data_IF_841633066809
#
_entry.id   IF_841633066809
#
_cell.length_a   1.000
_cell.length_b   1.000
_cell.length_c   1.000
_cell.angle_alpha   90.00
_cell.angle_beta   90.00
_cell.angle_gamma   90.00
#
_symmetry.space_group_name_H-M   'P 1'
#
loop_
_entity.id
_entity.type
_entity.pdbx_description
1 polymer ?
#
# COMPACT_ATOMS: atom_id res chain seq x y z
N UNK A 1 16.57 -4.80 -21.10
CA UNK A 1 16.14 -3.71 -20.04
C UNK A 1 16.03 -2.68 -20.99
N UNK A 2 16.79 -2.10 -21.84
CA UNK A 2 17.20 -0.66 -22.81
C UNK A 2 15.70 -0.04 -22.72
N UNK A 3 14.46 -0.46 -23.58
CA UNK A 3 13.21 -0.05 -23.85
C UNK A 3 12.24 0.56 -22.63
N UNK A 4 12.62 0.20 -21.33
CA UNK A 4 12.05 0.83 -20.20
C UNK A 4 13.11 2.27 -19.83
N UNK A 5 14.60 2.17 -20.47
CA UNK A 5 15.37 3.15 -19.58
C UNK A 5 14.73 4.77 -20.82
N UNK A 6 15.01 4.49 -22.27
CA UNK A 6 14.35 5.43 -22.91
C UNK A 6 13.43 6.21 -23.15
N UNK A 7 12.01 5.21 -22.57
CA UNK A 7 10.93 6.16 -22.14
C UNK A 7 10.75 6.55 -21.20
N UNK A 8 11.61 6.33 -20.59
CA UNK A 8 11.47 7.79 -19.24
C UNK A 8 12.10 9.01 -19.35
N UNK A 9 13.24 8.75 -20.34
CA UNK A 9 14.37 9.82 -20.66
C UNK A 9 13.44 11.04 -21.32
N UNK A 10 12.74 10.15 -22.61
CA UNK A 10 11.86 11.07 -23.40
C UNK A 10 10.67 11.56 -22.74
N UNK A 11 10.21 11.05 -21.53
CA UNK A 11 8.86 11.11 -20.65
C UNK A 11 9.26 12.46 -19.87
N UNK A 12 10.70 12.73 -19.64
CA UNK A 12 11.49 13.53 -18.58
C UNK A 12 11.84 15.09 -19.46
N UNK A 13 12.22 14.65 -20.61
CA UNK A 13 12.60 15.94 -21.47
C UNK A 13 11.03 16.39 -21.65
N UNK A 14 10.13 15.53 -22.24
CA UNK A 14 8.90 16.66 -22.41
C UNK A 14 8.29 17.39 -21.20
N UNK A 15 8.42 16.49 -20.18
CA UNK A 15 7.96 17.44 -18.61
C UNK A 15 8.75 18.50 -18.49
N UNK A 16 9.61 18.44 -18.71
CA UNK A 16 10.86 19.74 -19.20
C UNK A 16 10.48 20.52 -19.58
N UNK A 17 10.27 20.61 -21.06
CA UNK A 17 10.17 21.37 -22.27
C UNK A 17 8.95 22.25 -21.45
N UNK A 18 7.47 21.45 -20.57
CA UNK A 18 6.08 22.23 -20.56
C UNK A 18 6.68 23.66 -19.70
N UNK A 19 8.11 23.58 -19.27
CA UNK A 19 8.12 24.69 -18.39
C UNK A 19 7.87 24.44 -16.68
N UNK A 20 8.81 25.25 -15.75
CA UNK A 20 8.35 25.29 -14.29
C UNK A 20 9.86 24.10 -13.90
N UNK A 21 9.72 23.02 -13.27
CA UNK A 21 10.79 22.30 -12.41
C UNK A 21 11.31 21.74 -13.63
N UNK A 22 12.67 21.78 -13.77
CA UNK A 22 13.64 21.00 -13.95
C UNK A 22 14.16 19.78 -13.38
N UNK A 23 13.95 18.50 -14.09
CA UNK A 23 14.19 17.11 -12.77
C UNK A 23 14.75 15.84 -14.16
N UNK A 24 15.85 15.54 -13.25
CA UNK A 24 16.11 14.31 -13.84
C UNK A 24 15.10 13.02 -13.85
N UNK A 25 15.46 12.00 -14.58
CA UNK A 25 15.03 10.75 -14.45
C UNK A 25 14.28 10.18 -13.34
N UNK A 26 15.10 10.00 -12.63
CA UNK A 26 15.09 9.73 -10.73
C UNK A 26 14.21 10.41 -10.29
N UNK A 27 14.19 11.53 -10.50
CA UNK A 27 13.17 12.75 -9.76
C UNK A 27 11.97 13.18 -10.46
N UNK A 28 11.93 12.80 -11.26
CA UNK A 28 10.38 12.53 -12.11
C UNK A 28 9.67 11.39 -11.37
N UNK A 29 10.46 9.94 -11.42
CA UNK A 29 9.78 8.23 -10.97
C UNK A 29 9.74 8.53 -9.21
N UNK A 30 10.35 9.44 -8.98
CA UNK A 30 10.12 9.54 -7.09
C UNK A 30 9.01 10.51 -7.12
N UNK A 31 9.16 11.48 -7.90
CA UNK A 31 7.45 12.72 -7.58
C UNK A 31 6.76 12.07 -8.39
N UNK A 32 6.55 10.97 -9.65
CA UNK A 32 5.49 10.35 -9.60
C UNK A 32 4.90 8.91 -8.73
N UNK A 33 6.22 8.57 -7.94
CA UNK A 33 5.99 7.75 -6.78
C UNK A 33 4.73 8.07 -6.01
N UNK A 34 5.67 9.60 -5.47
CA UNK A 34 5.16 10.45 -4.23
C UNK A 34 3.19 10.68 -4.81
N UNK A 35 3.38 10.96 -6.41
CA UNK A 35 2.01 11.66 -6.53
C UNK A 35 0.83 10.41 -6.51
N UNK A 36 1.22 9.19 -6.58
CA UNK A 36 0.51 7.78 -7.04
C UNK A 36 0.02 7.68 -5.26
N UNK A 37 1.53 7.49 -4.52
CA UNK A 37 1.15 7.22 -3.55
C UNK A 37 -0.22 7.79 -2.52
N UNK A 38 0.36 9.22 -3.09
CA UNK A 38 -0.70 10.60 -2.25
C UNK A 38 -2.75 9.92 -2.57
N UNK A 39 -2.36 10.03 -4.14
CA UNK A 39 -3.60 9.65 -4.56
C UNK A 39 -4.46 8.29 -4.11
N UNK A 40 -3.63 7.44 -4.07
CA UNK A 40 -4.02 5.82 -3.46
C UNK A 40 -4.53 6.15 -2.08
N UNK A 41 -3.91 7.27 -1.41
CA UNK A 41 -4.17 7.02 -0.35
C UNK A 41 -5.59 8.07 0.05
N UNK A 42 -5.45 8.97 -0.80
CA UNK A 42 -6.67 9.78 -0.45
C UNK A 42 -8.29 9.09 -0.99
N UNK A 43 -8.19 8.53 -2.31
CA UNK A 43 -8.90 7.55 -2.81
C UNK A 43 -9.45 6.23 -2.14
N UNK A 44 -8.61 5.70 -1.29
CA UNK A 44 -8.85 4.58 -0.22
C UNK A 44 -9.68 4.74 0.70
N UNK A 45 -9.56 6.38 1.44
CA UNK A 45 -10.36 6.70 2.37
C UNK A 45 -11.49 7.45 2.18
N UNK A 46 -11.74 8.18 0.86
CA UNK A 46 -13.12 8.64 -0.22
C UNK A 46 -13.85 7.18 0.29
N UNK A 47 -13.31 5.90 -0.40
CA UNK A 47 -14.35 4.69 -0.51
C UNK A 47 -14.15 4.50 0.47
N UNK A 48 -13.87 4.20 2.02
CA UNK A 48 -13.93 3.78 3.55
C UNK A 48 -15.45 4.87 3.76
N UNK A 49 -14.90 5.99 3.34
CA UNK A 49 -15.92 7.11 4.19
C UNK A 49 -17.44 6.90 3.59
N UNK A 50 -17.55 6.55 1.91
CA UNK A 50 -18.77 6.45 1.28
C UNK A 50 -19.36 4.82 1.99
N UNK A 51 -18.49 4.05 1.88
CA UNK A 51 -18.80 2.15 2.44
C UNK A 51 -19.17 2.60 3.95
N UNK A 52 -18.62 3.88 4.50
CA UNK A 52 -19.64 3.83 6.12
C UNK A 52 -20.74 3.82 6.37
N UNK A 53 -21.52 3.35 7.37
CA UNK A 53 -23.04 3.35 7.52
C UNK A 53 -23.40 5.11 8.88
N UNK A 54 -21.83 5.36 9.30
CA UNK A 54 -22.47 6.93 10.12
C UNK A 54 -23.14 7.87 9.18
N UNK A 55 -24.34 7.88 9.22
CA UNK A 55 -25.25 8.78 8.00
C UNK A 55 -24.49 10.32 7.95
N UNK A 56 -23.39 11.09 8.19
CA UNK A 56 -22.49 11.59 7.53
C UNK A 56 -22.57 12.07 6.38
N UNK A 57 -22.00 13.28 5.49
CA UNK A 57 -21.52 13.03 4.54
C UNK A 57 -19.86 12.92 4.53
N UNK A 58 -19.14 12.33 3.92
CA UNK A 58 -17.36 12.22 3.94
C UNK A 58 -17.16 13.12 3.97
N UNK A 59 -15.82 12.84 4.98
CA UNK A 59 -15.30 14.38 5.42
C UNK A 59 -14.22 14.84 4.23
N UNK A 60 -13.51 14.34 3.83
CA UNK A 60 -12.57 14.14 2.93
C UNK A 60 -13.24 14.64 1.34
N UNK A 61 -12.72 15.93 0.80
CA UNK A 61 -12.79 16.56 -0.40
C UNK A 61 -12.82 15.81 -1.57
N UNK A 62 -13.81 15.81 -2.77
CA UNK A 62 -13.73 14.78 -3.82
C UNK A 62 -11.98 14.64 -4.30
N UNK A 63 -11.92 13.59 -5.46
CA UNK A 63 -10.37 14.01 -5.89
C UNK A 63 -10.75 15.01 -7.05
N UNK A 64 -9.14 15.96 -7.18
CA UNK A 64 -9.18 16.40 -8.52
C UNK A 64 -9.23 15.71 -9.21
N UNK A 65 -9.75 16.62 -10.73
CA UNK A 65 -9.62 15.74 -12.03
C UNK A 65 -8.78 15.23 -12.35
N UNK A 66 -6.77 15.76 -12.31
CA UNK A 66 -6.11 15.15 -12.74
C UNK A 66 -5.48 13.98 -11.91
N UNK A 67 -5.94 13.69 -10.39
CA UNK A 67 -6.20 12.49 -9.45
C UNK A 67 -7.02 11.41 -9.60
N UNK A 68 -8.11 11.67 -10.12
CA UNK A 68 -9.59 10.89 -10.75
C UNK A 68 -8.76 10.46 -12.49
N UNK A 69 -7.71 11.19 -13.24
CA UNK A 69 -7.08 10.56 -14.53
C UNK A 69 -5.99 10.14 -14.31
N UNK A 70 -5.72 10.41 -13.67
CA UNK A 70 -4.50 9.01 -12.90
C UNK A 70 -4.55 7.96 -12.08
N UNK A 71 -5.62 8.07 -11.25
CA UNK A 71 -7.07 7.01 -10.64
C UNK A 71 -6.82 5.76 -12.14
N UNK A 72 -7.85 6.60 -13.67
CA UNK A 72 -8.28 5.62 -14.51
C UNK A 72 -6.93 4.85 -14.77
N UNK A 73 -5.67 5.61 -14.74
CA UNK A 73 -4.65 4.86 -15.91
C UNK A 73 -4.06 3.46 -14.75
N UNK A 74 -4.45 3.75 -13.35
CA UNK A 74 -4.07 2.43 -12.54
C UNK A 74 -5.13 1.64 -12.06
N UNK A 75 -4.65 0.43 -12.12
CA UNK A 75 -5.51 -0.90 -11.65
C UNK A 75 -6.34 -0.38 -10.71
N UNK A 76 -7.72 -1.02 -10.43
CA UNK A 76 -8.65 -0.38 -9.22
C UNK A 76 -8.25 -1.44 -8.39
N UNK A 77 -7.81 -2.54 -8.83
CA UNK A 77 -7.45 -3.58 -7.71
C UNK A 77 -5.92 -2.60 -6.32
N UNK A 78 -5.66 -1.77 -6.96
CA UNK A 78 -4.64 -0.26 -6.43
C UNK A 78 -4.91 -0.28 -5.02
N UNK A 79 -6.48 0.57 -5.03
CA UNK A 79 -7.30 0.93 -4.31
C UNK A 79 -8.43 -0.19 -3.31
N UNK A 80 -8.79 -0.85 -3.59
CA UNK A 80 -9.99 -1.44 -3.25
C UNK A 80 -9.52 -2.56 -3.11
N UNK A 81 -8.52 -3.12 -3.62
CA UNK A 81 -7.87 -4.97 -3.25
C UNK A 81 -8.12 -5.70 -4.29
N UNK A 82 -8.02 -7.08 -4.25
CA UNK A 82 -8.69 -8.09 -4.80
C UNK A 82 -10.19 -9.05 -3.63
N UNK A 83 -11.16 -8.72 -4.18
CA UNK A 83 -12.27 -9.31 -3.43
C UNK A 83 -12.17 -11.07 -3.54
N UNK A 84 -11.38 -11.65 -4.23
CA UNK A 84 -11.34 -13.00 -4.54
C UNK A 84 -10.44 -13.17 -3.77
N UNK A 85 -9.55 -12.65 -3.30
CA UNK A 85 -8.89 -12.80 -2.14
C UNK A 85 -9.04 -13.17 -0.71
N UNK A 86 -9.58 -14.32 -0.19
CA UNK A 86 -10.02 -15.07 1.36
C UNK A 86 -8.89 -14.18 2.31
N UNK A 87 -9.36 -13.40 3.11
CA UNK A 87 -8.78 -12.68 4.22
C UNK A 87 -8.32 -13.68 5.42
N UNK A 88 -6.90 -13.82 5.31
CA UNK A 88 -6.74 -14.86 6.28
C UNK A 88 -7.18 -15.09 7.64
N UNK A 89 -7.95 -16.11 7.84
CA UNK A 89 -8.26 -16.42 8.90
C UNK A 89 -10.03 -15.91 9.37
N UNK A 90 -11.23 -15.36 8.45
CA UNK A 90 -11.92 -15.05 8.20
C UNK A 90 -12.96 -16.09 7.29
N UNK A 91 -13.62 -16.90 7.51
CA UNK A 91 -14.31 -17.34 6.55
C UNK A 91 -15.21 -16.58 6.06
N UNK A 92 -15.36 -16.30 4.82
CA UNK A 92 -16.34 -15.84 3.57
C UNK A 92 -17.67 -16.13 4.06
N UNK A 93 -18.73 -15.30 5.31
CA UNK A 93 -19.57 -16.09 5.28
C UNK A 93 -20.52 -15.07 4.12
N UNK A 94 -20.94 -15.84 2.77
CA UNK A 94 -21.67 -15.15 2.22
C UNK A 94 -23.30 -15.00 3.01
N UNK A 95 -23.71 -14.28 3.39
CA UNK A 95 -25.27 -13.53 4.03
C UNK A 95 -25.97 -13.92 3.08
N UNK A 96 -26.55 -15.07 2.41
CA UNK A 96 -27.57 -15.05 1.43
C UNK A 96 -28.75 -14.30 2.00
N UNK A 97 -28.78 -13.58 1.70
CA UNK A 97 -30.27 -12.41 1.67
C UNK A 97 -31.65 -13.12 1.51
N UNK A 98 -31.94 -13.59 2.85
CA UNK A 98 -33.35 -14.02 3.20
C UNK A 98 -33.75 -13.21 2.87
N UNK A 99 -34.99 -13.32 1.70
CA UNK A 99 -35.89 -12.39 2.00
C UNK A 99 -36.48 -12.09 2.72
N UNK A 100 -36.67 -10.47 3.75
CA UNK A 100 -37.43 -10.40 5.13
C UNK A 100 -38.64 -10.13 4.21
N UNK A 101 -39.71 -11.13 4.52
CA UNK A 101 -41.10 -10.88 4.41
C UNK A 101 -41.47 -9.62 5.36
N UNK A 102 -41.92 -8.79 4.13
CA UNK A 102 -42.55 -7.72 4.68
C UNK A 102 -44.08 -7.86 5.93
N UNK A 103 -43.10 -6.81 6.87
CA UNK A 103 -44.23 -6.90 8.38
C UNK A 103 -44.62 -5.69 7.62
N UNK A 104 -45.80 -5.77 6.87
CA UNK A 104 -47.18 -4.51 7.29
C UNK A 104 -47.91 -4.30 8.26
N UNK A 105 -46.86 -3.94 9.63
CA UNK A 105 -46.93 -3.24 10.68
C UNK A 105 -47.37 -1.56 10.85
N UNK A 106 -48.32 -0.91 10.32
CA UNK A 106 -48.96 0.66 10.88
C UNK A 106 -48.53 0.49 11.87
N UNK A 107 -47.81 1.16 12.90
CA UNK A 107 -47.49 1.75 13.95
C UNK A 107 -47.26 3.33 13.85
N UNK A 108 -48.18 3.94 14.27
CA UNK A 108 -48.23 5.33 14.48
C UNK A 108 -47.36 5.57 16.08
N UNK A 109 -46.46 6.17 15.96
CA UNK A 109 -46.05 7.36 17.35
C UNK A 109 -45.91 8.81 16.63
N UNK A 110 -46.76 9.23 17.50
CA UNK A 110 -47.45 10.69 17.87
C UNK A 110 -46.05 11.48 17.85
N UNK A 111 -45.54 12.73 17.76
CA UNK A 111 -44.73 13.62 17.79
C UNK A 111 -44.96 14.06 19.62
N UNK A 112 -44.23 14.02 20.34
CA UNK A 112 -44.20 15.99 21.10
C UNK A 112 -42.70 15.98 21.46
N UNK A 113 -43.05 17.57 20.66
CA UNK A 113 -42.34 18.69 21.22
C UNK A 113 -41.18 18.49 22.21
N UNK A 114 -39.76 19.46 22.22
CA UNK A 114 -39.45 20.40 23.26
C UNK A 114 -39.02 20.03 23.97
N UNK A 115 -38.02 19.73 24.78
CA UNK A 115 -37.72 20.25 26.10
C UNK A 115 -36.16 21.00 25.80
N UNK A 116 -36.19 22.12 26.11
CA UNK A 116 -35.15 23.21 26.28
C UNK A 116 -33.95 22.93 27.21
N UNK A 117 -32.99 22.49 27.25
CA UNK A 117 -31.73 22.42 28.10
C UNK A 117 -30.65 22.92 27.81
N UNK A 118 -30.38 24.19 28.55
CA UNK A 118 -28.91 24.82 27.59
C UNK A 118 -28.42 24.78 29.13
N UNK A 119 -27.52 24.04 28.82
CA UNK A 119 -25.77 24.36 29.61
C UNK A 119 -24.71 24.72 29.16
N UNK A 120 -24.75 25.32 29.26
CA UNK A 120 -22.99 26.07 28.63
C UNK A 120 -22.20 25.75 29.60
N UNK A 121 -20.68 26.19 29.83
CA UNK A 121 -19.63 25.66 28.74
C UNK A 121 -18.27 25.29 30.08
N UNK A 122 -17.39 23.47 29.54
CA UNK A 122 -16.79 23.92 30.49
C UNK A 122 -15.20 22.82 29.72
N UNK A 123 -14.26 23.30 29.33
CA UNK A 123 -13.01 22.31 28.98
C UNK A 123 -12.36 22.01 27.71
N UNK A 124 -11.21 22.75 27.35
CA UNK A 124 -10.78 21.43 26.08
C UNK A 124 -9.11 20.72 26.58
N UNK A 125 -10.42 19.70 26.83
CA UNK A 125 -9.64 18.46 26.80
C UNK A 125 -8.42 18.18 25.74
N UNK A 126 -6.99 19.21 25.19
CA UNK A 126 -5.99 19.10 24.55
C UNK A 126 -5.71 17.09 24.12
N UNK A 127 -6.37 16.48 23.42
CA UNK A 127 -5.55 15.19 23.05
C UNK A 127 -3.79 15.72 22.57
N UNK A 128 -3.22 15.14 23.36
CA UNK A 128 -1.63 15.54 23.15
C UNK A 128 -1.72 13.70 22.09
N UNK A 129 -1.36 13.93 20.56
CA UNK A 129 -0.83 12.97 20.58
C UNK A 129 0.43 12.22 20.54
N UNK A 130 0.45 11.36 21.34
CA UNK A 130 1.82 10.33 21.15
C UNK A 130 2.27 10.07 20.32
N UNK A 131 3.05 10.55 19.41
CA UNK A 131 3.50 10.03 18.07
C UNK A 131 4.84 9.81 17.65
N UNK A 132 5.90 9.71 18.29
CA UNK A 132 7.11 9.74 18.35
C UNK A 132 8.00 8.51 18.91
N UNK A 133 7.20 7.41 19.41
CA UNK A 133 7.69 5.82 19.53
C UNK A 133 7.87 4.88 19.07
N UNK A 134 7.03 4.73 18.13
CA UNK A 134 6.53 3.78 17.38
C UNK A 134 7.79 3.51 16.06
N UNK A 135 8.17 4.34 15.49
CA UNK A 135 8.79 5.06 14.17
C UNK A 135 10.52 3.92 14.70
N UNK A 136 10.82 4.14 15.58
CA UNK A 136 12.13 4.01 16.47
C UNK A 136 12.50 2.60 16.18
N UNK A 137 11.19 1.66 16.33
CA UNK A 137 11.85 0.26 16.59
C UNK A 137 11.85 -0.86 15.72
N UNK A 138 10.88 0.42 14.50
CA UNK A 138 10.42 -0.79 13.01
C UNK A 138 11.98 -0.39 12.28
N UNK A 139 12.38 0.56 12.59
CA UNK A 139 14.03 1.04 11.33
C UNK A 139 14.85 -0.07 12.49
N UNK A 140 14.76 -0.52 13.47
CA UNK A 140 16.08 -1.02 13.94
C UNK A 140 15.98 -2.65 13.35
N UNK A 141 14.42 -2.80 13.40
CA UNK A 141 14.45 -4.49 13.06
C UNK A 141 14.82 -4.37 11.50
N UNK A 142 14.43 -3.62 10.87
CA UNK A 142 14.45 -3.47 9.04
C UNK A 142 16.25 -3.77 9.01
N UNK A 143 17.27 -3.03 9.87
CA UNK A 143 18.66 -2.93 9.72
C UNK A 143 18.97 -4.05 9.68
N UNK A 144 18.66 -4.48 11.32
CA UNK A 144 19.09 -6.15 11.53
C UNK A 144 18.69 -7.25 10.43
N UNK A 145 17.39 -7.22 9.68
CA UNK A 145 17.07 -8.29 8.76
C UNK A 145 17.97 -8.00 7.61
N UNK A 146 18.54 -7.10 7.18
CA UNK A 146 19.41 -6.07 6.28
C UNK A 146 21.14 -7.33 6.23
N UNK A 147 20.63 -6.95 7.54
CA UNK A 147 22.62 -7.22 7.69
C UNK A 147 22.37 -9.32 8.28
N UNK A 148 21.32 -9.72 8.57
CA UNK A 148 21.54 -11.04 8.88
C UNK A 148 21.64 -11.48 6.80
N UNK A 149 20.96 -10.83 5.84
CA UNK A 149 20.70 -11.18 4.51
C UNK A 149 22.25 -11.01 4.35
N UNK A 150 22.72 -10.33 4.38
CA UNK A 150 23.90 -10.17 3.86
C UNK A 150 25.00 -11.36 4.24
N UNK A 151 24.68 -11.48 5.54
CA UNK A 151 25.67 -12.97 5.55
C UNK A 151 25.08 -14.18 5.48
N UNK A 152 23.79 -14.07 4.86
CA UNK A 152 23.53 -15.27 4.08
C UNK A 152 24.04 -15.54 2.85
N UNK A 153 24.06 -14.34 2.39
CA UNK A 153 24.76 -14.69 0.79
C UNK A 153 26.30 -14.88 1.11
N UNK A 154 27.06 -14.12 2.06
CA UNK A 154 28.26 -14.69 2.20
C UNK A 154 28.49 -15.72 2.10
N UNK A 155 27.78 -16.56 3.19
CA UNK A 155 28.07 -17.77 3.53
C UNK A 155 27.62 -19.05 2.55
N UNK A 156 26.03 -18.68 1.52
CA UNK A 156 26.39 -19.40 0.05
C UNK A 156 27.34 -18.77 -0.68
N UNK A 157 27.85 -17.86 -1.13
CA UNK A 157 29.13 -18.13 -1.76
C UNK A 157 30.39 -18.26 -1.47
N UNK A 158 30.41 -18.57 -0.19
CA UNK A 158 31.76 -19.19 -0.20
C UNK A 158 31.26 -21.02 -0.46
N UNK A 159 29.67 -21.36 0.46
CA UNK A 159 29.50 -23.18 0.26
C UNK A 159 29.57 -23.13 -1.43
N UNK A 160 29.57 -22.15 -2.58
CA UNK A 160 29.58 -22.23 -3.76
C UNK A 160 31.01 -22.52 -4.54
N UNK A 161 31.84 -21.73 -3.83
CA UNK A 161 33.53 -21.75 -4.19
C UNK A 161 33.59 -23.01 -4.02
N UNK A 162 33.72 -23.56 -2.83
CA UNK A 162 34.08 -24.79 -1.83
C UNK A 162 33.68 -25.89 -2.67
N UNK A 163 32.06 -25.98 -3.39
CA UNK A 163 31.57 -27.00 -4.13
C UNK A 163 32.29 -27.00 -5.93
N UNK A 164 32.79 -26.05 -6.03
CA UNK A 164 33.29 -25.88 -7.29
C UNK A 164 34.90 -26.30 -7.18
N UNK A 165 35.29 -26.34 -6.18
CA UNK A 165 36.66 -26.75 -5.46
C UNK A 165 36.70 -28.16 -5.63
N UNK A 166 36.03 -28.60 -4.98
CA UNK A 166 35.11 -30.48 -5.09
C UNK A 166 35.02 -30.87 -5.77
N UNK A 167 34.49 -30.37 -6.91
CA UNK A 167 34.31 -31.33 -8.13
C UNK A 167 35.39 -30.55 -9.30
N UNK A 168 36.22 -29.52 -8.82
CA UNK A 168 37.24 -29.98 -9.72
C UNK A 168 38.40 -30.44 -9.41
N UNK A 169 38.54 -31.15 -8.45
CA UNK A 169 39.79 -31.87 -7.16
C UNK A 169 39.14 -32.83 -7.83
N UNK A 170 38.22 -33.93 -8.06
CA UNK A 170 36.96 -35.10 -8.34
C UNK A 170 37.59 -35.30 -9.84
N UNK A 171 37.18 -33.90 -10.66
CA UNK A 171 37.58 -34.12 -12.12
C UNK A 171 38.78 -34.43 -12.87
N UNK A 172 39.72 -33.57 -11.67
CA UNK A 172 41.70 -34.11 -11.99
C UNK A 172 41.42 -34.97 -11.63
N UNK A 173 41.17 -36.06 -10.47
CA UNK A 173 41.28 -36.98 -10.05
C UNK A 173 40.53 -38.25 -11.07
N UNK A 174 39.35 -38.24 -11.72
CA UNK A 174 39.29 -38.98 -12.82
C UNK A 174 39.73 -39.34 -13.75
N UNK A 175 40.14 -37.78 -14.18
CA UNK A 175 41.47 -37.79 -15.20
C UNK A 175 42.72 -38.12 -15.03
N UNK A 176 43.49 -38.72 -14.25
CA UNK A 176 44.46 -39.10 -13.90
C UNK A 176 44.49 -40.77 -13.51
N UNK A 177 42.68 -41.38 -13.12
CA UNK A 177 42.75 -42.37 -13.25
C UNK A 177 42.84 -43.55 -14.86
N UNK A 178 42.12 -42.26 -15.61
CA UNK A 178 42.13 -43.03 -16.99
C UNK A 178 43.00 -42.68 -18.08
N UNK A 179 44.56 -42.80 -17.22
CA UNK A 179 45.99 -42.34 -17.81
C UNK A 179 46.69 -43.68 -17.22
N UNK A 180 46.14 -44.69 -16.33
CA UNK A 180 47.00 -45.98 -15.96
C UNK A 180 46.39 -46.97 -16.66
#
# INVERSE_FOLDING_TARGET
MEKYRNTWATLAENLNSLGGSKKNVKEWKASLGTLKEVTRKKARVLKQEIQGTGGGPPKQKDLNPSEERLLSLLSPVVISGLDTLPEAGVPKVSIETTEFLDITGEYMVEQPSEVAVEVTPTNPSTFKTKSNLKRKKEDSTIIELAKKHEEILKVLAESNVKLAQSNLTLAKANRLQCLI
#
